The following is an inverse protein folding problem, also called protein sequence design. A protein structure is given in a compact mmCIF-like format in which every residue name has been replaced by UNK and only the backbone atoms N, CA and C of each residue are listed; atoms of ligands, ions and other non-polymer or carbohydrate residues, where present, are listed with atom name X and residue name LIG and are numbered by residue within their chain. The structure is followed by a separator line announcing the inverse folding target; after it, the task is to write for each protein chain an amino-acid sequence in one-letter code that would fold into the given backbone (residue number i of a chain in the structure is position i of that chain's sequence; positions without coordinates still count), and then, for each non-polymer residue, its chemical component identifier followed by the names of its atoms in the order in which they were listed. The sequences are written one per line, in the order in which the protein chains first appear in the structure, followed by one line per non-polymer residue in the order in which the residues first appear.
data_IF_332539987212
#
_entry.id   IF_332539987212
#
_cell.length_a   1.000
_cell.length_b   1.000
_cell.length_c   1.000
_cell.angle_alpha   90.00
_cell.angle_beta   90.00
_cell.angle_gamma   90.00
#
_symmetry.space_group_name_H-M   'P 1'
#
loop_
_entity.id
_entity.type
_entity.pdbx_description
1 polymer ?
#
# COMPACT_ATOMS: atom_id res chain seq x y z
N UNK A 1 -2.72 4.49 17.88
CA UNK A 1 -3.49 4.33 16.95
C UNK A 1 -4.35 5.85 16.41
N UNK A 2 -3.78 7.00 16.12
CA UNK A 2 -4.67 7.86 15.44
C UNK A 2 -5.57 7.50 14.34
N UNK A 3 -6.83 8.33 14.66
CA UNK A 3 -7.68 8.27 13.12
C UNK A 3 -7.05 8.54 12.50
N UNK A 4 -7.36 7.48 10.86
CA UNK A 4 -7.36 7.64 9.65
C UNK A 4 -7.56 8.97 9.37
N UNK A 5 -6.67 10.12 9.01
CA UNK A 5 -6.87 11.36 8.25
C UNK A 5 -7.18 11.60 6.78
N UNK A 6 -8.34 11.46 6.44
CA UNK A 6 -8.59 11.14 4.96
C UNK A 6 -7.99 12.31 4.29
N UNK A 7 -7.79 13.60 4.53
CA UNK A 7 -7.57 14.26 3.62
C UNK A 7 -6.13 13.92 3.49
N UNK A 8 -5.25 13.35 3.80
CA UNK A 8 -3.66 12.96 3.85
C UNK A 8 -3.57 11.33 3.44
N UNK A 9 -4.96 11.08 2.14
CA UNK A 9 -4.63 9.86 1.91
C UNK A 9 -4.83 10.38 0.22
N UNK A 10 -4.00 10.02 -0.41
CA UNK A 10 -4.02 10.46 -2.01
C UNK A 10 -4.46 8.73 -2.79
N UNK A 11 -5.52 8.57 -3.35
CA UNK A 11 -5.73 7.96 -4.16
C UNK A 11 -5.70 7.52 -5.67
N UNK A 12 -4.99 6.65 -6.50
CA UNK A 12 -5.19 6.84 -7.76
C UNK A 12 -4.98 5.62 -8.23
N UNK A 13 -5.91 5.39 -9.54
CA UNK A 13 -6.43 4.54 -9.95
C UNK A 13 -5.33 4.10 -11.01
N UNK A 14 -4.67 3.00 -11.28
CA UNK A 14 -3.95 2.70 -12.44
C UNK A 14 -4.64 1.52 -13.32
N UNK A 15 -4.92 1.62 -14.46
CA UNK A 15 -5.79 1.02 -15.52
C UNK A 15 -6.88 1.72 -15.85
N UNK A 16 -7.91 1.15 -16.59
CA UNK A 16 -8.90 1.33 -16.97
C UNK A 16 -10.22 0.70 -16.05
N UNK A 17 -10.88 1.34 -15.15
CA UNK A 17 -11.97 0.83 -14.06
C UNK A 17 -12.78 -0.20 -15.53
N UNK A 18 -13.19 -1.49 -14.97
CA UNK A 18 -13.90 -2.41 -15.85
C UNK A 18 -15.44 -1.67 -14.97
N UNK A 19 -15.96 -1.54 -16.33
CA UNK A 19 -17.40 -1.22 -16.04
C UNK A 19 -18.25 -2.07 -14.97
N UNK A 20 -18.00 -3.22 -15.03
CA UNK A 20 -18.97 -4.47 -14.71
C UNK A 20 -18.30 -5.16 -13.66
N UNK A 21 -17.78 -4.99 -12.31
CA UNK A 21 -17.55 -5.70 -10.90
C UNK A 21 -15.91 -5.54 -10.45
N UNK A 22 -15.74 -6.62 -9.22
CA UNK A 22 -15.24 -6.92 -8.24
C UNK A 22 -13.78 -7.27 -9.40
N UNK A 23 -13.40 -6.45 -10.02
CA UNK A 23 -12.12 -6.70 -11.39
C UNK A 23 -11.10 -7.70 -10.11
N UNK A 24 -10.79 -9.24 -10.54
CA UNK A 24 -9.78 -10.09 -10.62
C UNK A 24 -8.89 -9.72 -11.81
N UNK A 25 -7.76 -9.51 -11.29
CA UNK A 25 -7.08 -9.19 -9.87
C UNK A 25 -7.51 -7.94 -9.92
N UNK A 26 -7.54 -7.32 -8.68
CA UNK A 26 -7.51 -6.28 -8.31
C UNK A 26 -6.31 -6.49 -6.86
N UNK A 27 -5.60 -5.34 -6.96
CA UNK A 27 -4.37 -4.82 -6.25
C UNK A 27 -3.86 -3.69 -5.70
N UNK A 28 -3.94 -3.49 -4.28
CA UNK A 28 -3.42 -2.44 -3.88
C UNK A 28 -1.80 -2.59 -3.64
N UNK A 29 -1.63 -1.32 -3.78
CA UNK A 29 -0.27 -0.54 -2.78
C UNK A 29 -0.37 0.49 -2.34
N UNK A 30 -0.11 0.29 -0.92
CA UNK A 30 -0.67 1.80 -0.21
C UNK A 30 0.96 1.81 0.19
N UNK A 31 1.33 2.46 0.89
CA UNK A 31 2.71 3.10 1.21
C UNK A 31 2.21 4.59 1.95
N UNK A 32 3.22 4.71 3.02
CA UNK A 32 3.64 5.80 4.32
C UNK A 32 4.65 6.65 3.79
N UNK A 33 4.50 7.85 4.33
CA UNK A 33 5.46 8.89 4.24
C UNK A 33 5.49 9.27 5.52
N UNK A 34 6.98 8.67 6.60
CA UNK A 34 6.67 9.01 8.15
C UNK A 34 7.19 10.67 7.81
N UNK A 35 7.90 11.21 7.22
CA UNK A 35 8.43 12.70 7.41
C UNK A 35 7.00 13.10 7.41
N UNK A 36 6.02 13.21 6.30
CA UNK A 36 4.72 14.18 6.44
C UNK A 36 3.20 13.62 6.91
N UNK A 37 3.82 12.24 6.99
CA UNK A 37 2.17 11.24 7.01
C UNK A 37 1.96 10.71 5.99
N UNK A 38 1.88 11.59 5.00
CA UNK A 38 1.00 11.38 3.90
C UNK A 38 0.64 9.76 3.51
N UNK A 39 -0.35 9.50 2.55
CA UNK A 39 -0.68 7.89 2.32
C UNK A 39 -0.66 8.18 1.03
N UNK A 40 -0.55 7.21 0.11
CA UNK A 40 -0.35 7.06 -1.23
C UNK A 40 -1.03 5.49 -1.38
N UNK A 41 -2.31 5.57 -2.29
CA UNK A 41 -3.21 4.45 -2.59
C UNK A 41 -3.22 4.39 -4.38
N UNK A 42 -2.81 2.97 -4.37
CA UNK A 42 -2.79 2.82 -6.15
C UNK A 42 -3.62 1.75 -5.83
N UNK A 43 -4.40 1.61 -6.52
CA UNK A 43 -5.65 0.58 -7.03
C UNK A 43 -5.21 -0.05 -8.24
N UNK A 44 -5.04 -0.72 -8.68
CA UNK A 44 -4.84 -1.69 -10.14
C UNK A 44 -5.26 -3.40 -9.87
N UNK A 45 -4.52 -3.26 -11.57
CA UNK A 45 -4.65 -5.09 -12.10
C UNK A 45 -3.50 -5.14 -11.51
N UNK A 46 -2.26 -4.67 -10.79
CA UNK A 46 -1.17 -4.92 -10.52
C UNK A 46 -0.58 -4.25 -9.61
N UNK A 47 0.70 -4.81 -8.71
CA UNK A 47 1.06 -4.11 -7.26
C UNK A 47 1.72 -2.56 -8.79
N UNK A 48 2.18 -1.80 -7.98
CA UNK A 48 2.89 -0.44 -8.16
C UNK A 48 4.40 -0.46 -8.26
N UNK A 49 4.76 -1.52 -8.99
CA UNK A 49 6.00 -1.63 -8.68
C UNK A 49 6.91 -0.21 -9.23
N UNK A 50 6.34 0.72 -9.98
CA UNK A 50 7.03 2.29 -9.15
C UNK A 50 7.28 2.62 -8.15
N UNK A 51 5.87 2.81 -7.52
CA UNK A 51 5.93 3.13 -6.36
C UNK A 51 6.69 2.34 -5.05
N UNK A 52 6.74 1.33 -4.96
CA UNK A 52 7.88 0.31 -4.38
C UNK A 52 9.52 0.00 -4.41
N UNK A 53 9.67 0.79 -5.67
CA UNK A 53 11.01 0.01 -6.03
C UNK A 53 11.69 1.36 -6.45
N UNK A 54 11.89 2.26 -5.30
CA UNK A 54 12.57 3.26 -5.07
C UNK A 54 13.58 3.01 -3.87
N UNK A 55 14.99 3.30 -3.85
CA UNK A 55 16.02 3.55 -3.10
C UNK A 55 15.88 3.85 -1.85
N UNK A 56 15.46 4.74 -1.63
CA UNK A 56 14.36 5.45 -0.37
C UNK A 56 13.20 4.28 0.03
N UNK A 57 12.53 4.16 -0.50
CA UNK A 57 11.46 3.24 -0.22
C UNK A 57 11.55 1.84 0.41
N UNK A 58 12.68 1.42 -0.82
CA UNK A 58 13.53 0.18 0.30
C UNK A 58 14.23 0.25 1.41
N UNK A 59 14.80 1.20 1.72
CA UNK A 59 15.28 1.19 3.62
C UNK A 59 14.56 2.31 4.71
N UNK A 60 13.54 2.89 4.19
CA UNK A 60 12.69 3.59 5.36
C UNK A 60 11.16 3.35 5.21
N UNK A 61 10.32 2.65 4.69
CA UNK A 61 9.01 2.62 4.53
C UNK A 61 8.22 1.65 5.16
N UNK A 62 7.05 1.82 5.66
CA UNK A 62 5.96 0.72 6.08
C UNK A 62 5.28 0.84 4.34
N UNK A 63 5.36 -0.30 3.84
CA UNK A 63 4.22 -0.91 2.86
C UNK A 63 3.18 -2.07 3.00
N UNK A 64 1.97 -1.47 2.69
CA UNK A 64 1.01 -2.68 2.61
C UNK A 64 0.63 -2.76 1.25
N UNK A 65 0.74 -4.23 0.82
CA UNK A 65 -0.02 -4.60 -0.63
C UNK A 65 -1.01 -5.11 0.26
N UNK A 66 -2.05 -5.73 -0.97
CA UNK A 66 -3.12 -6.26 -1.15
C UNK A 66 -3.74 -6.78 -2.52
N UNK A 67 -4.13 -8.26 -2.12
CA UNK A 67 -4.56 -8.44 -3.30
C UNK A 67 -5.86 -9.29 -2.55
N UNK A 68 -6.96 -9.05 -3.67
CA UNK A 68 -8.20 -10.67 -3.55
C UNK A 68 -7.98 -11.79 -4.43
N UNK A 69 -8.23 -12.52 -4.03
CA UNK A 69 -7.94 -13.89 -4.50
C UNK A 69 -9.62 -14.69 -4.14
N UNK A 70 -9.75 -15.57 -4.99
CA UNK A 70 -10.74 -16.53 -4.73
C UNK A 70 -10.20 -17.35 -3.86
N UNK A 71 -11.50 -17.46 -2.61
CA UNK A 71 -10.95 -18.58 -1.66
C UNK A 71 -12.49 -19.58 -2.18
N UNK A 72 -12.09 -20.74 -0.91
CA UNK A 72 -13.16 -21.89 -1.19
C UNK A 72 -14.37 -20.89 -0.56
N UNK A 73 -14.69 -20.57 0.68
CA UNK A 73 -15.78 -19.72 1.24
C UNK A 73 -16.29 -18.29 0.45
N UNK A 74 -15.76 -17.87 -0.68
CA UNK A 74 -15.49 -16.61 -0.85
C UNK A 74 -14.54 -15.72 -1.31
N UNK A 75 -14.69 -14.57 -1.77
CA UNK A 75 -13.63 -13.79 -1.62
C UNK A 75 -13.00 -13.37 -0.84
N UNK A 76 -11.29 -13.53 -0.77
CA UNK A 76 -10.50 -13.07 0.35
C UNK A 76 -9.52 -11.68 0.04
N UNK A 77 -8.98 -11.35 0.76
CA UNK A 77 -8.51 -10.49 0.83
C UNK A 77 -6.98 -11.02 1.61
N UNK A 78 -6.14 -10.88 0.50
CA UNK A 78 -4.48 -11.60 1.18
C UNK A 78 -4.07 -10.08 1.10
N UNK A 79 -3.23 -9.68 2.40
CA UNK A 79 -2.71 -8.25 2.55
C UNK A 79 -1.20 -8.37 3.62
N UNK A 80 -0.23 -8.43 2.51
CA UNK A 80 0.71 -8.13 3.17
C UNK A 80 1.91 -6.76 3.56
N UNK A 81 2.33 -6.77 4.94
CA UNK A 81 2.67 -5.92 5.22
C UNK A 81 3.94 -5.51 5.81
N UNK A 82 5.12 -4.79 4.96
CA UNK A 82 5.95 -4.79 5.01
C UNK A 82 6.29 -3.10 6.27
N UNK A 83 7.33 -3.14 7.99
CA UNK A 83 6.96 -2.04 8.85
C UNK A 83 8.33 -2.51 8.54
N UNK A 84 9.04 -1.09 8.71
CA UNK A 84 10.68 -0.59 8.69
C UNK A 84 10.34 0.44 9.92
N UNK A 85 11.60 -0.42 10.60
CA UNK A 85 12.14 -0.08 12.06
C UNK A 85 12.26 1.62 11.82
N UNK A 86 13.13 2.32 10.52
CA UNK A 86 13.96 3.45 10.32
C UNK A 86 14.69 3.06 10.59
N UNK A 87 15.94 3.80 10.78
CA UNK A 87 17.09 4.07 10.89
C UNK A 87 17.60 4.86 12.26
N UNK A 88 17.10 4.27 13.39
CA UNK A 88 17.55 5.35 14.40
C UNK A 88 18.90 5.68 14.14
N UNK A 89 19.72 6.39 14.18
CA UNK A 89 21.19 6.84 14.57
C UNK A 89 20.89 7.79 15.83
N UNK A 90 21.29 7.63 16.72
CA UNK A 90 21.28 7.62 18.32
C UNK A 90 21.83 6.98 18.93
N UNK A 91 22.95 7.77 19.80
CA UNK A 91 23.59 6.45 21.20
C UNK A 91 22.40 5.53 21.88
N UNK A 92 22.76 4.47 22.44
CA UNK A 92 21.93 4.07 22.69
C UNK A 92 22.22 4.20 24.34
N UNK A 93 21.54 4.78 25.01
CA UNK A 93 21.07 5.38 26.08
C UNK A 93 20.85 4.33 26.99
#
# INVERSE_FOLDING_TARGET
MSRLRPEKLHVRFAGTPAPDGPLAPRRYTLTHSDTSGELFLTVGSDYDKGQISGLYTRLMRDEVLAEWRGGEDGPVLHVFCHVSGGLALGPAG
#
